data_IF_653965836335
#
_entry.id   IF_653965836335
#
_cell.length_a   1.000
_cell.length_b   1.000
_cell.length_c   1.000
_cell.angle_alpha   90.00
_cell.angle_beta   90.00
_cell.angle_gamma   90.00
#
_symmetry.space_group_name_H-M   'P 1'
#
loop_
_entity.id
_entity.type
_entity.pdbx_description
1 polymer ?
#
# COMPACT_ATOMS: atom_id res chain seq x y z
N UNK A 1 11.93 -1.35 13.19
CA UNK A 1 12.65 0.36 13.30
C UNK A 1 11.62 0.77 11.50
N UNK A 2 11.10 1.81 11.90
CA UNK A 2 10.90 2.21 10.07
C UNK A 2 12.04 2.92 9.06
N UNK A 3 11.83 2.28 7.67
CA UNK A 3 12.82 3.04 6.73
C UNK A 3 12.95 4.31 6.33
N UNK A 4 13.14 5.54 6.91
CA UNK A 4 12.96 6.67 6.38
C UNK A 4 14.56 7.27 5.96
N UNK A 5 13.97 7.81 4.53
CA UNK A 5 15.06 8.87 4.16
C UNK A 5 14.69 9.96 4.26
N UNK A 6 15.49 11.31 4.42
CA UNK A 6 15.07 12.40 4.71
C UNK A 6 15.58 13.54 3.35
N UNK A 7 14.63 13.65 2.32
CA UNK A 7 15.21 14.14 0.93
C UNK A 7 14.12 14.68 0.16
N UNK A 8 14.21 15.84 -0.40
CA UNK A 8 12.95 16.55 -1.29
C UNK A 8 13.12 15.53 -2.85
N UNK A 9 11.54 15.29 -3.20
CA UNK A 9 11.30 14.76 -4.50
C UNK A 9 10.25 15.06 -4.79
N UNK A 10 10.90 15.31 -6.69
CA UNK A 10 9.99 15.82 -7.74
C UNK A 10 8.83 14.84 -8.04
N UNK A 11 7.55 15.05 -7.69
CA UNK A 11 6.52 14.22 -8.46
C UNK A 11 5.63 15.04 -9.29
N UNK A 12 4.82 14.23 -9.89
CA UNK A 12 3.77 14.75 -10.93
C UNK A 12 2.56 13.60 -10.26
N UNK A 13 1.70 14.63 -9.99
CA UNK A 13 0.17 14.03 -9.23
C UNK A 13 -0.80 13.16 -10.17
N UNK A 14 -0.99 12.22 -10.05
CA UNK A 14 -1.67 11.46 -10.91
C UNK A 14 -2.66 10.52 -9.80
N UNK A 15 -3.88 10.40 -11.04
CA UNK A 15 -4.76 9.66 -10.28
C UNK A 15 -5.21 8.02 -10.96
N UNK A 16 -5.25 7.10 -10.26
CA UNK A 16 -5.32 5.76 -10.54
C UNK A 16 -6.73 5.09 -10.01
N UNK A 17 -7.17 4.68 -10.34
CA UNK A 17 -8.60 3.97 -9.28
C UNK A 17 -7.81 2.74 -9.53
N UNK A 18 -8.03 1.78 -8.38
CA UNK A 18 -7.90 0.43 -7.86
C UNK A 18 -8.84 0.21 -9.12
N UNK A 19 -8.45 -1.56 -9.48
CA UNK A 19 -9.26 -2.37 -10.15
C UNK A 19 -9.10 -4.00 -9.89
N UNK A 20 -9.78 -5.02 -10.48
CA UNK A 20 -9.11 -6.23 -10.54
C UNK A 20 -7.63 -6.03 -11.09
N UNK A 21 -7.14 -7.27 -10.58
CA UNK A 21 -5.13 -7.69 -10.58
C UNK A 21 -5.04 -6.95 -12.07
N UNK A 22 -5.74 -7.50 -13.21
CA UNK A 22 -4.54 -7.17 -14.64
C UNK A 22 -5.37 -5.96 -15.18
N UNK A 23 -6.26 -6.05 -14.82
CA UNK A 23 -6.33 -4.32 -15.43
C UNK A 23 -5.85 -3.01 -14.58
N UNK A 24 -5.73 -3.05 -13.15
CA UNK A 24 -4.62 -2.32 -12.08
C UNK A 24 -2.98 -2.51 -12.77
N UNK A 25 -2.65 -3.78 -12.71
CA UNK A 25 -1.45 -3.86 -12.79
C UNK A 25 -0.65 -3.72 -14.28
N UNK A 26 -1.82 -3.70 -15.29
CA UNK A 26 -1.48 -2.65 -16.78
C UNK A 26 -1.77 -1.79 -16.91
N UNK A 27 -2.53 -0.66 -15.63
CA UNK A 27 -2.18 0.54 -15.69
C UNK A 27 -0.98 0.99 -15.23
N UNK A 28 -0.31 0.19 -14.39
CA UNK A 28 1.28 0.66 -13.57
C UNK A 28 2.51 0.25 -14.32
N UNK A 29 2.15 -0.46 -15.53
CA UNK A 29 2.96 -1.41 -16.16
C UNK A 29 3.23 0.09 -17.70
N UNK A 30 2.20 0.32 -17.67
CA UNK A 30 2.06 1.86 -18.57
C UNK A 30 2.50 3.50 -18.11
N UNK A 31 2.39 3.12 -16.63
CA UNK A 31 3.53 4.52 -16.45
C UNK A 31 4.59 4.76 -16.93
N UNK A 32 5.07 6.27 -17.36
CA UNK A 32 6.32 6.49 -17.62
C UNK A 32 7.60 6.37 -16.33
N UNK A 33 8.50 6.17 -16.11
CA UNK A 33 9.59 6.37 -15.31
C UNK A 33 9.78 7.93 -14.78
N UNK A 34 9.14 8.03 -13.54
CA UNK A 34 9.31 9.19 -12.66
C UNK A 34 8.84 8.75 -11.38
N UNK A 35 9.08 9.95 -10.37
CA UNK A 35 8.08 10.29 -8.80
C UNK A 35 6.83 10.42 -9.23
N UNK A 36 6.05 9.83 -8.33
CA UNK A 36 4.47 10.26 -8.45
C UNK A 36 4.15 10.43 -7.17
N UNK A 37 2.98 11.38 -6.98
CA UNK A 37 2.44 11.81 -5.57
C UNK A 37 0.93 11.05 -6.57
N UNK A 38 -0.10 9.68 -5.41
CA UNK A 38 -0.73 8.75 -6.17
C UNK A 38 -1.88 8.60 -5.15
N UNK A 39 -1.94 9.47 -3.90
CA UNK A 39 -2.73 9.37 -2.56
C UNK A 39 -2.61 10.31 -1.69
N UNK A 40 -3.81 11.22 -1.67
CA UNK A 40 -3.47 11.84 -0.35
C UNK A 40 -3.73 11.63 1.10
N UNK A 41 -3.74 11.91 2.14
CA UNK A 41 -4.03 11.27 3.32
C UNK A 41 -4.61 12.51 4.41
N UNK A 42 -5.59 12.07 5.18
CA UNK A 42 -6.19 13.18 5.81
C UNK A 42 -5.29 13.40 6.78
N UNK A 43 -3.87 13.18 7.25
CA UNK A 43 -3.30 14.41 7.84
C UNK A 43 -2.40 15.06 7.40
N UNK A 44 -2.52 15.42 6.12
CA UNK A 44 -1.25 15.80 5.20
C UNK A 44 -0.11 15.22 3.89
N UNK A 45 0.07 13.86 4.63
CA UNK A 45 0.42 13.06 4.77
C UNK A 45 0.25 12.49 3.22
N UNK A 46 1.55 11.74 2.07
CA UNK A 46 0.72 11.43 0.57
C UNK A 46 1.58 10.05 0.56
N UNK A 47 0.95 9.19 0.13
CA UNK A 47 1.47 8.16 -0.88
C UNK A 47 1.48 8.30 -1.75
N UNK A 48 3.07 8.20 -2.16
CA UNK A 48 4.06 8.49 -3.29
C UNK A 48 4.84 7.18 -3.64
N UNK A 49 5.30 6.95 -5.20
CA UNK A 49 5.87 5.54 -6.01
C UNK A 49 6.71 6.37 -6.70
N UNK A 50 8.06 5.46 -6.82
CA UNK A 50 9.06 5.98 -7.59
C UNK A 50 9.16 4.54 -8.90
N UNK A 51 9.05 4.87 -10.35
CA UNK A 51 9.21 4.03 -11.08
C UNK A 51 10.76 4.18 -12.00
N UNK A 52 11.42 3.39 -12.51
CA UNK A 52 11.83 1.99 -11.95
C UNK A 52 12.35 2.33 -10.45
N UNK A 53 11.41 0.87 -9.35
CA UNK A 53 12.05 0.55 -8.11
C UNK A 53 13.19 -0.02 -8.07
N UNK A 54 13.81 -0.66 -8.67
CA UNK A 54 15.48 -1.05 -8.94
C UNK A 54 15.62 -2.70 -7.76
N UNK A 55 14.57 -3.55 -8.66
CA UNK A 55 14.52 -4.30 -8.29
C UNK A 55 15.32 -5.63 -9.28
N UNK A 56 15.87 -6.23 -9.20
CA UNK A 56 16.59 -7.50 -9.91
C UNK A 56 16.05 -8.49 -9.50
N UNK A 57 15.56 -9.30 -10.47
CA UNK A 57 15.55 -11.13 -10.25
C UNK A 57 16.26 -11.65 -11.67
N UNK A 58 17.07 -13.01 -10.84
CA UNK A 58 17.67 -13.71 -11.52
C UNK A 58 19.18 -12.92 -12.32
N UNK A 59 19.52 -11.68 -12.05
CA UNK A 59 20.56 -10.76 -12.85
C UNK A 59 19.49 -9.89 -13.80
N UNK A 60 17.97 -9.66 -13.98
CA UNK A 60 17.45 -9.50 -14.49
C UNK A 60 16.88 -8.07 -14.03
N UNK A 61 16.98 -6.80 -14.66
CA UNK A 61 16.38 -5.82 -13.73
C UNK A 61 14.97 -5.83 -13.80
N UNK A 62 13.94 -5.71 -13.36
CA UNK A 62 13.01 -5.78 -13.28
C UNK A 62 12.56 -4.08 -13.59
N UNK A 63 12.66 -3.76 -14.81
CA UNK A 63 11.98 -2.53 -15.23
C UNK A 63 10.91 -2.00 -14.86
N UNK A 64 9.65 -2.47 -14.96
CA UNK A 64 8.24 -2.23 -14.20
C UNK A 64 8.23 -2.10 -13.18
N UNK A 65 8.98 -2.72 -12.00
CA UNK A 65 8.58 -2.25 -10.72
C UNK A 65 8.87 -1.08 -9.85
N UNK A 66 8.35 -0.55 -9.12
CA UNK A 66 8.33 0.69 -8.31
C UNK A 66 8.56 0.44 -6.75
N UNK A 67 8.74 1.61 -6.08
CA UNK A 67 8.73 1.76 -4.29
C UNK A 67 7.90 2.05 -3.85
N UNK A 68 7.07 1.99 -2.91
CA UNK A 68 5.82 2.77 -2.59
C UNK A 68 6.77 3.21 -1.16
N UNK A 69 5.75 4.77 -0.90
CA UNK A 69 6.46 5.41 0.50
C UNK A 69 5.45 6.32 0.85
N UNK A 70 5.30 6.48 2.01
CA UNK A 70 4.37 7.58 2.59
C UNK A 70 5.59 8.69 2.81
N UNK A 71 5.10 9.81 2.52
CA UNK A 71 5.74 10.94 2.32
C UNK A 71 4.84 11.98 3.23
N UNK A 72 5.94 12.59 4.19
CA UNK A 72 5.45 13.76 5.01
C UNK A 72 6.46 15.34 4.41
N UNK A 73 5.51 16.01 3.61
CA UNK A 73 6.33 17.58 2.57
C UNK A 73 6.52 17.83 4.16
N UNK A 74 6.26 18.19 5.24
CA UNK A 74 6.55 18.63 6.37
C UNK A 74 8.42 18.46 6.68
N UNK A 75 8.54 17.35 6.42
CA UNK A 75 9.80 16.93 6.87
C UNK A 75 10.19 16.52 5.87
N UNK A 76 10.35 16.67 4.59
CA UNK A 76 10.81 15.88 3.69
C UNK A 76 11.13 14.17 4.32
N UNK A 77 10.30 13.60 4.81
CA UNK A 77 10.35 12.37 5.17
C UNK A 77 9.90 11.12 4.09
N UNK A 78 11.01 10.44 3.65
CA UNK A 78 9.98 9.11 2.74
C UNK A 78 10.19 7.97 3.54
N UNK A 79 9.38 7.54 3.88
CA UNK A 79 9.09 6.37 4.90
C UNK A 79 8.69 5.46 3.70
N UNK A 80 9.72 4.54 3.30
CA UNK A 80 9.68 3.12 2.43
C UNK A 80 8.96 2.33 3.35
N UNK A 81 7.61 2.11 3.79
CA UNK A 81 7.09 1.08 4.00
C UNK A 81 7.23 -0.47 4.05
N UNK A 82 7.14 -1.27 4.67
CA UNK A 82 7.45 -2.67 4.32
C UNK A 82 6.40 -3.53 4.73
N UNK A 83 5.85 -4.96 4.20
CA UNK A 83 5.09 -5.83 4.35
C UNK A 83 5.33 -6.36 5.89
N UNK A 84 6.64 -6.40 6.13
CA UNK A 84 6.79 -6.50 8.24
C UNK A 84 6.10 -5.54 8.72
N UNK A 85 6.21 -4.57 8.81
CA UNK A 85 5.84 -2.92 9.23
C UNK A 85 4.53 -3.63 8.89
N UNK A 86 3.73 -3.43 8.33
CA UNK A 86 2.74 -3.15 8.22
C UNK A 86 1.78 -4.48 8.50
N UNK A 87 2.08 -5.49 8.63
CA UNK A 87 1.69 -6.61 9.35
C UNK A 87 2.04 -6.75 11.08
N UNK A 88 3.17 -5.84 11.15
CA UNK A 88 3.33 -5.59 12.70
C UNK A 88 1.81 -5.19 13.39
N UNK A 89 1.81 -3.87 12.70
CA UNK A 89 0.84 -2.64 12.66
C UNK A 89 -0.47 -3.70 13.15
N UNK A 90 -0.63 -4.34 12.14
CA UNK A 90 -2.36 -4.90 12.27
C UNK A 90 -2.13 -6.28 13.03
N UNK A 91 -1.04 -6.69 13.49
CA UNK A 91 -1.35 -7.92 14.63
C UNK A 91 -1.29 -7.02 16.26
N UNK A 92 -1.04 -5.83 16.55
CA UNK A 92 -0.85 -4.61 17.25
C UNK A 92 -2.69 -4.35 17.48
N UNK A 93 -3.08 -3.69 16.59
CA UNK A 93 -4.31 -3.58 16.02
C UNK A 93 -5.61 -4.71 16.54
N UNK A 94 -5.16 -6.00 15.87
CA UNK A 94 -5.43 -7.34 16.44
C UNK A 94 -5.93 -7.43 18.29
N UNK A 95 -4.41 -7.24 18.84
CA UNK A 95 -4.16 -7.32 20.43
C UNK A 95 -5.11 -6.09 20.64
N UNK A 96 -5.27 -5.02 20.07
CA UNK A 96 -5.57 -3.69 20.72
C UNK A 96 -7.18 -4.12 20.76
N UNK A 97 -8.48 -4.42 19.47
CA UNK A 97 -9.44 -4.69 19.55
C UNK A 97 -9.73 -5.56 18.49
N UNK A 98 -10.30 -6.77 18.61
CA UNK A 98 -9.90 -7.47 18.00
C UNK A 98 -11.71 -7.50 16.90
N UNK A 99 -12.68 -6.65 17.49
CA UNK A 99 -14.14 -6.23 16.61
C UNK A 99 -13.84 -5.46 15.88
N UNK A 100 -12.83 -4.59 15.94
CA UNK A 100 -12.46 -3.14 14.78
C UNK A 100 -11.41 -3.45 14.01
N UNK A 101 -10.60 -4.41 14.53
CA UNK A 101 -9.41 -5.36 13.50
C UNK A 101 -10.19 -6.29 12.48
N UNK A 102 -11.42 -6.48 12.83
CA UNK A 102 -12.10 -7.24 12.12
C UNK A 102 -12.61 -6.49 10.95
N UNK A 103 -13.60 -5.47 11.14
CA UNK A 103 -14.02 -4.64 10.34
C UNK A 103 -12.73 -4.04 9.40
N UNK A 104 -11.69 -3.55 10.01
CA UNK A 104 -9.98 -3.39 8.90
C UNK A 104 -9.90 -4.40 8.22
N UNK A 105 -9.75 -5.48 8.72
CA UNK A 105 -9.40 -6.78 7.56
C UNK A 105 -10.39 -6.57 6.52
N UNK A 106 -11.48 -6.37 6.86
CA UNK A 106 -12.69 -6.64 5.50
C UNK A 106 -12.57 -5.27 4.70
N UNK A 107 -12.11 -3.80 4.96
CA UNK A 107 -12.13 -2.94 4.58
C UNK A 107 -10.75 -3.09 3.04
N UNK A 108 -9.55 -3.47 4.04
CA UNK A 108 -8.76 -4.55 3.26
C UNK A 108 -8.68 -5.12 2.29
N UNK A 109 -9.68 -6.09 2.20
CA UNK A 109 -10.34 -7.12 1.02
C UNK A 109 -10.69 -6.81 -0.12
N UNK A 110 -12.12 -5.39 0.35
CA UNK A 110 -12.63 -4.73 -0.90
C UNK A 110 -11.51 -4.26 -1.69
N UNK A 111 -10.74 -3.90 -0.83
CA UNK A 111 -9.30 -3.40 -1.65
C UNK A 111 -8.14 -4.30 -2.53
N UNK A 112 -8.06 -5.24 -1.50
CA UNK A 112 -7.23 -6.40 -1.95
C UNK A 112 -8.02 -7.38 -3.30
N UNK A 113 -9.77 -7.11 -3.38
CA UNK A 113 -10.83 -7.59 -3.89
C UNK A 113 -10.89 -6.48 -5.39
N UNK A 114 -10.12 -5.24 -5.23
CA UNK A 114 -10.00 -4.48 -6.45
C UNK A 114 -11.05 -3.03 -6.50
N UNK A 115 -11.67 -3.30 -5.25
CA UNK A 115 -12.29 -1.73 -5.11
C UNK A 115 -11.58 -0.63 -4.51
N UNK A 116 -11.95 0.35 -5.07
CA UNK A 116 -11.01 1.79 -4.86
C UNK A 116 -11.73 1.90 -3.43
N UNK A 117 -10.22 2.57 -2.40
CA UNK A 117 -10.60 2.86 -1.27
C UNK A 117 -11.45 4.42 -0.85
N UNK A 118 -11.18 5.11 -2.01
CA UNK A 118 -11.82 6.64 -1.82
C UNK A 118 -13.59 6.15 -1.83
N UNK A 119 -14.04 5.06 -2.37
CA UNK A 119 -14.85 4.96 -2.46
C UNK A 119 -15.78 4.72 -1.35
N UNK A 120 -14.68 3.97 0.01
CA UNK A 120 -15.19 3.67 1.32
C UNK A 120 -14.72 4.44 2.02
N UNK A 121 -14.26 5.59 2.18
CA UNK A 121 -13.32 6.08 2.97
C UNK A 121 -13.79 6.66 4.36
N UNK A 122 -15.39 6.50 4.41
CA UNK A 122 -15.83 7.18 5.95
C UNK A 122 -15.95 5.87 6.54
N UNK A 123 -15.78 4.51 6.03
CA UNK A 123 -15.79 3.73 6.93
C UNK A 123 -14.39 3.14 7.13
N UNK A 124 -13.37 3.95 6.19
CA UNK A 124 -11.68 3.59 7.15
C UNK A 124 -11.27 4.68 7.63
N UNK A 125 -12.25 5.67 7.77
CA UNK A 125 -12.15 6.81 8.55
C UNK A 125 -12.64 7.19 10.13
N UNK A 126 -13.45 6.05 9.99
CA UNK A 126 -14.38 5.18 11.58
C UNK A 126 -14.32 4.54 12.29
N UNK A 127 -12.88 4.12 11.61
CA UNK A 127 -11.86 3.11 12.63
C UNK A 127 -10.90 4.00 13.55
N UNK A 128 -11.17 3.34 14.43
CA UNK A 128 -10.20 3.88 15.82
C UNK A 128 -9.31 2.84 16.22
N UNK A 129 -8.17 3.28 16.42
CA UNK A 129 -6.80 2.72 16.55
C UNK A 129 -5.98 3.69 17.29
N UNK A 130 -5.37 3.32 18.78
CA UNK A 130 -4.75 4.33 19.85
C UNK A 130 -3.18 3.67 19.51
N UNK A 131 -3.08 2.92 18.43
CA UNK A 131 -1.92 2.77 18.58
C UNK A 131 -1.84 2.32 16.95
N UNK A 132 -0.31 2.57 16.39
CA UNK A 132 0.15 2.27 14.86
C UNK A 132 0.12 3.16 13.58
N UNK A 133 -0.13 2.82 12.86
CA UNK A 133 0.02 3.95 11.44
C UNK A 133 -2.47 3.78 11.12
N UNK A 134 -2.76 5.00 10.87
CA UNK A 134 -4.41 4.75 10.71
C UNK A 134 -4.61 4.00 9.28
N UNK A 135 -5.78 3.37 9.53
CA UNK A 135 -6.17 3.06 9.06
C UNK A 135 -6.12 3.01 7.42
N UNK A 136 -6.85 4.52 7.57
CA UNK A 136 -6.53 5.43 6.05
C UNK A 136 -4.97 4.65 5.36
N UNK A 137 -3.61 5.51 5.96
CA UNK A 137 -2.76 5.34 5.54
C UNK A 137 -2.28 3.33 5.13
N UNK A 138 -2.39 2.74 5.93
CA UNK A 138 -2.34 1.55 5.65
C UNK A 138 -2.90 0.92 4.32
N UNK A 139 -4.14 1.12 4.20
CA UNK A 139 -5.04 0.82 3.09
C UNK A 139 -4.80 1.00 1.97
N UNK A 140 -4.60 2.41 1.72
CA UNK A 140 -3.72 3.49 0.84
C UNK A 140 -2.31 2.93 0.67
N UNK A 141 -1.69 2.74 0.99
CA UNK A 141 -0.55 2.14 0.88
C UNK A 141 -0.72 0.93 0.10
N UNK A 142 -1.60 -0.13 0.58
CA UNK A 142 -1.27 -1.75 0.37
C UNK A 142 -1.97 -1.39 -1.22
N UNK A 143 -3.05 -0.66 -1.82
CA UNK A 143 -3.37 -0.98 -2.98
C UNK A 143 -2.27 -0.76 -3.86
N UNK A 144 -1.53 0.58 -3.66
CA UNK A 144 0.27 0.12 -4.45
C UNK A 144 1.10 -0.43 -4.34
N UNK A 145 1.24 -1.09 -2.80
CA UNK A 145 1.98 -2.47 -2.38
C UNK A 145 1.84 -3.44 -3.73
N UNK A 146 0.47 -3.89 -3.38
CA UNK A 146 -0.78 -4.92 -4.05
C UNK A 146 -0.65 -4.83 -5.98
N UNK A 147 -0.22 -3.41 -6.13
CA UNK A 147 -0.80 -3.21 -7.60
C UNK A 147 1.63 -3.59 -8.24
N UNK A 148 2.84 -3.35 -6.73
CA UNK A 148 3.69 -3.66 -7.45
C UNK A 148 4.18 -5.09 -7.29
N UNK A 149 3.04 -6.06 -6.33
CA UNK A 149 3.41 -7.36 -6.68
C UNK A 149 2.68 -7.76 -7.70
N UNK A 150 1.34 -7.31 -7.94
CA UNK A 150 1.41 -7.90 -9.24
C UNK A 150 2.13 -7.57 -10.62
N UNK A 151 2.63 -6.22 -10.59
CA UNK A 151 3.57 -6.06 -11.87
C UNK A 151 5.09 -7.21 -11.88
N UNK A 152 5.60 -7.20 -10.42
CA UNK A 152 6.19 -8.13 -10.01
C UNK A 152 6.41 -9.46 -10.83
N UNK A 153 5.03 -9.90 -10.37
CA UNK A 153 4.63 -11.48 -10.55
C UNK A 153 3.64 -11.68 -11.53
N UNK A 154 3.47 -11.32 -12.98
CA UNK A 154 1.97 -11.45 -13.56
C UNK A 154 1.35 -12.59 -13.59
N UNK A 155 2.80 -13.84 -13.68
CA UNK A 155 2.43 -14.99 -14.01
C UNK A 155 2.20 -16.32 -12.69
N UNK A 156 2.63 -14.95 -11.25
CA UNK A 156 2.65 -15.36 -9.88
C UNK A 156 1.58 -15.57 -9.00
N UNK A 157 1.67 -15.68 -7.94
CA UNK A 157 0.36 -15.59 -6.78
C UNK A 157 0.30 -13.75 -6.89
N UNK A 158 1.45 -12.58 -7.27
CA UNK A 158 1.41 -11.13 -7.10
C UNK A 158 0.31 -10.87 -5.99
N UNK A 159 -0.08 -9.87 -5.99
CA UNK A 159 -0.85 -9.55 -4.74
C UNK A 159 -1.36 -11.03 -3.66
N UNK A 160 -1.75 -12.03 -3.60
CA UNK A 160 -2.08 -13.17 -2.73
C UNK A 160 -1.28 -13.72 -2.05
N UNK A 161 0.32 -13.20 -2.75
CA UNK A 161 1.41 -13.56 -1.87
C UNK A 161 1.58 -12.81 -0.76
N UNK A 162 1.78 -12.06 -0.44
CA UNK A 162 1.08 -11.12 0.99
C UNK A 162 -0.53 -10.88 1.61
N UNK A 163 -1.60 -11.24 0.58
CA UNK A 163 -2.86 -11.53 1.48
C UNK A 163 -3.16 -12.47 2.36
N UNK A 164 -2.34 -13.89 1.99
CA UNK A 164 -2.55 -14.70 2.54
C UNK A 164 -2.44 -14.76 3.98
N UNK A 165 -1.57 -14.31 4.60
CA UNK A 165 -1.12 -13.96 5.94
C UNK A 165 -2.28 -13.14 6.36
N UNK A 166 -3.18 -12.03 6.02
CA UNK A 166 -4.41 -11.51 6.60
C UNK A 166 -5.45 -12.30 6.09
N UNK A 167 -5.52 -13.58 5.55
CA UNK A 167 -6.61 -14.22 5.74
C UNK A 167 -6.47 -15.32 7.01
N UNK A 168 -5.42 -15.87 6.92
CA UNK A 168 -4.62 -16.80 8.28
C UNK A 168 -5.46 -15.86 9.63
N UNK A 169 -5.32 -14.54 9.72
CA UNK A 169 -5.73 -13.56 10.53
C UNK A 169 -6.86 -13.53 10.89
N UNK A 170 -7.88 -13.37 9.64
CA UNK A 170 -9.39 -13.24 9.38
C UNK A 170 -9.89 -14.77 10.33
N UNK A 171 -9.68 -15.70 9.47
CA UNK A 171 -9.72 -16.47 10.49
C UNK A 171 -9.18 -17.23 11.83
N UNK A 172 -8.77 -16.38 12.23
CA UNK A 172 -8.38 -16.34 13.87
C UNK A 172 -9.54 -15.64 14.72
N UNK A 173 -9.94 -14.42 13.77
CA UNK A 173 -10.96 -13.05 14.84
C UNK A 173 -11.85 -13.71 14.75
#
# INVERSE_FOLDING_TARGET
MKNIYQHSINLEKIRIDNADKATFAQKLINLPYRGYEVEELSDGRKIVITKPGGKTVYGRPKKEDFLVFIYDPNNENLWQISHQQILNDIQGKVQENKAEAKKFLLLMERTYNGEEPANFINDIRALHFSSGESPEALIKAYKWIWGQEDVNYPNGEGRLMSWKTYQEIISSL
#
